data_IF_086027259520
#
_entry.id   IF_086027259520
#
_cell.length_a   1.000
_cell.length_b   1.000
_cell.length_c   1.000
_cell.angle_alpha   90.00
_cell.angle_beta   90.00
_cell.angle_gamma   90.00
#
_symmetry.space_group_name_H-M   'P 1'
#
loop_
_entity.id
_entity.type
_entity.pdbx_description
1 polymer ?
#
# COMPACT_ATOMS: atom_id res chain seq x y z
N UNK A 1 41.74 -34.36 -58.43
CA UNK A 1 40.37 -34.14 -57.99
C UNK A 1 40.51 -33.31 -56.54
N UNK A 2 40.81 -31.88 -56.69
CA UNK A 2 41.24 -31.14 -55.81
C UNK A 2 39.71 -30.33 -54.87
N UNK A 3 39.30 -31.15 -53.71
CA UNK A 3 38.77 -30.64 -53.08
C UNK A 3 39.05 -29.04 -52.31
N UNK A 4 38.32 -28.19 -52.16
CA UNK A 4 38.36 -26.97 -52.49
C UNK A 4 37.56 -26.72 -50.49
N UNK A 5 38.53 -26.62 -49.58
CA UNK A 5 37.60 -26.54 -48.24
C UNK A 5 37.47 -25.11 -48.49
N UNK A 6 36.35 -25.02 -48.67
CA UNK A 6 35.89 -23.31 -48.48
C UNK A 6 36.10 -23.06 -46.52
N UNK A 7 37.57 -22.58 -46.16
CA UNK A 7 37.21 -22.06 -44.46
C UNK A 7 36.82 -20.83 -44.50
N UNK A 8 35.27 -21.20 -43.97
CA UNK A 8 34.09 -20.28 -43.63
C UNK A 8 35.01 -19.43 -42.60
N UNK A 9 35.67 -18.19 -42.91
CA UNK A 9 36.39 -17.26 -41.49
C UNK A 9 35.02 -16.46 -40.91
N UNK A 10 35.20 -17.28 -39.09
CA UNK A 10 34.26 -16.61 -38.92
C UNK A 10 34.90 -15.61 -38.18
N UNK A 11 34.01 -14.36 -38.78
CA UNK A 11 34.23 -13.14 -38.32
C UNK A 11 33.75 -12.68 -36.99
N UNK A 12 35.09 -12.92 -35.74
CA UNK A 12 34.59 -12.93 -34.58
C UNK A 12 35.09 -11.48 -34.16
N UNK A 13 34.06 -10.15 -34.73
CA UNK A 13 34.45 -9.56 -34.09
C UNK A 13 34.22 -9.12 -32.66
N UNK A 14 35.11 -9.31 -31.49
CA UNK A 14 34.85 -9.10 -30.37
C UNK A 14 34.37 -7.68 -30.34
N UNK A 15 33.67 -7.06 -29.02
CA UNK A 15 33.56 -5.48 -28.62
C UNK A 15 34.83 -4.87 -28.56
N UNK A 16 34.95 -3.67 -28.96
CA UNK A 16 36.07 -3.28 -28.62
C UNK A 16 36.21 -2.68 -27.24
N UNK A 17 36.92 -2.29 -26.78
CA UNK A 17 37.57 -1.95 -24.82
C UNK A 17 36.75 -0.66 -24.55
N UNK A 18 36.71 0.11 -26.13
CA UNK A 18 36.61 1.34 -26.18
C UNK A 18 34.84 1.55 -26.02
N UNK A 19 34.18 0.53 -27.11
CA UNK A 19 32.76 1.01 -27.01
C UNK A 19 32.26 0.21 -25.56
N UNK A 20 32.95 -0.49 -25.36
CA UNK A 20 32.41 -0.87 -23.73
C UNK A 20 32.15 0.26 -22.58
N UNK A 21 33.63 0.87 -22.65
CA UNK A 21 33.52 1.89 -21.89
C UNK A 21 32.53 3.12 -22.30
N UNK A 22 32.17 3.30 -23.56
CA UNK A 22 31.38 4.48 -23.75
C UNK A 22 29.82 3.94 -23.12
N UNK A 23 29.12 2.64 -23.48
CA UNK A 23 28.11 2.03 -23.36
C UNK A 23 27.68 2.04 -21.72
N UNK A 24 28.91 1.76 -20.76
CA UNK A 24 28.84 1.82 -19.34
C UNK A 24 29.18 2.96 -19.28
N UNK A 25 29.22 4.41 -19.76
CA UNK A 25 29.16 5.85 -19.10
C UNK A 25 28.33 5.96 -19.65
N UNK A 26 27.21 5.92 -20.82
CA UNK A 26 26.03 6.50 -20.97
C UNK A 26 24.67 5.74 -19.81
N UNK A 27 24.80 4.35 -19.95
CA UNK A 27 24.22 3.94 -18.85
C UNK A 27 24.32 4.59 -17.63
N UNK A 28 25.20 4.83 -17.21
CA UNK A 28 25.40 5.31 -15.67
C UNK A 28 24.80 6.69 -15.63
N UNK A 29 24.97 7.54 -16.68
CA UNK A 29 24.46 9.05 -16.54
C UNK A 29 22.90 8.66 -16.43
N UNK A 30 22.55 7.63 -17.70
CA UNK A 30 21.14 7.60 -17.56
C UNK A 30 20.77 7.10 -16.37
N UNK A 31 21.03 6.06 -15.87
CA UNK A 31 20.87 5.33 -14.20
C UNK A 31 21.28 6.61 -13.50
N UNK A 32 21.62 7.45 -13.46
CA UNK A 32 22.23 8.27 -12.50
C UNK A 32 20.90 9.62 -12.04
N UNK A 33 20.03 9.74 -13.78
CA UNK A 33 19.05 10.21 -13.81
C UNK A 33 17.72 9.85 -13.14
N UNK A 34 17.66 8.73 -13.59
CA UNK A 34 16.41 7.71 -13.75
C UNK A 34 15.75 7.29 -12.46
N UNK A 35 16.93 7.06 -11.88
CA UNK A 35 17.00 6.13 -9.99
C UNK A 35 16.07 7.10 -9.33
N UNK A 36 16.12 8.58 -9.12
CA UNK A 36 15.79 9.21 -7.83
C UNK A 36 14.03 9.52 -8.30
N UNK A 37 13.85 9.26 -9.53
CA UNK A 37 12.30 9.57 -10.20
C UNK A 37 11.84 8.15 -9.88
N UNK A 38 12.21 7.06 -10.21
CA UNK A 38 11.99 5.73 -10.26
C UNK A 38 11.46 5.04 -8.85
N UNK A 39 12.43 5.82 -7.58
CA UNK A 39 11.95 5.02 -6.56
C UNK A 39 10.76 6.34 -5.81
N UNK A 40 10.80 7.81 -5.98
CA UNK A 40 9.45 8.13 -6.15
C UNK A 40 8.43 7.64 -6.55
N UNK A 41 7.97 7.47 -7.67
CA UNK A 41 6.93 6.39 -8.44
C UNK A 41 6.72 5.18 -7.61
N UNK A 42 7.78 4.34 -7.09
CA UNK A 42 7.59 3.04 -6.39
C UNK A 42 7.02 3.76 -4.89
N UNK A 43 7.88 4.77 -4.44
CA UNK A 43 6.86 4.94 -3.26
C UNK A 43 5.35 5.45 -3.08
N UNK A 44 5.03 6.27 -4.00
CA UNK A 44 3.65 6.59 -4.55
C UNK A 44 2.98 5.21 -4.43
N UNK A 45 3.45 4.48 -5.68
CA UNK A 45 2.82 3.19 -5.85
C UNK A 45 2.69 2.49 -4.25
N UNK A 46 3.40 2.09 -3.31
CA UNK A 46 3.27 1.33 -2.63
C UNK A 46 2.16 2.17 -1.16
N UNK A 47 2.01 3.82 -1.40
CA UNK A 47 0.94 4.40 -0.46
C UNK A 47 -0.20 4.49 -1.07
N UNK A 48 -0.03 4.25 -2.22
CA UNK A 48 -1.62 4.10 -3.05
C UNK A 48 -2.38 2.57 -2.67
N UNK A 49 -1.53 1.43 -3.00
CA UNK A 49 -1.97 0.06 -2.54
C UNK A 49 -2.29 0.13 -0.92
N UNK A 50 -1.44 0.90 0.37
CA UNK A 50 -1.50 0.83 1.62
C UNK A 50 -2.99 1.75 1.13
N UNK A 51 -3.35 2.29 0.78
CA UNK A 51 -4.59 3.30 0.94
C UNK A 51 -5.70 2.41 0.41
N UNK A 52 -5.74 1.89 -0.74
CA UNK A 52 -6.83 1.10 -1.18
C UNK A 52 -7.07 0.08 -0.26
N UNK A 53 -6.02 -0.58 0.06
CA UNK A 53 -6.19 -1.74 1.69
C UNK A 53 -7.09 -1.55 2.30
N UNK A 54 -6.62 -0.21 2.81
CA UNK A 54 -7.57 0.58 3.97
C UNK A 54 -8.96 0.85 3.45
N UNK A 55 -9.31 1.84 2.35
CA UNK A 55 -10.50 1.93 1.87
C UNK A 55 -11.56 0.54 2.07
N UNK A 56 -11.04 -0.44 1.48
CA UNK A 56 -11.54 -1.72 1.29
C UNK A 56 -11.97 -1.95 2.23
N UNK A 57 -11.74 -2.18 3.86
CA UNK A 57 -12.22 -2.19 5.46
C UNK A 57 -12.81 -1.07 5.64
N UNK A 58 -12.50 -0.06 5.49
CA UNK A 58 -13.52 0.78 5.74
C UNK A 58 -15.01 0.88 4.91
N UNK A 59 -15.15 0.33 4.08
CA UNK A 59 -16.71 -0.02 2.91
C UNK A 59 -17.00 -1.35 3.08
N UNK A 60 -16.14 -2.40 4.20
CA UNK A 60 -16.26 -3.45 4.99
C UNK A 60 -17.53 -3.01 5.79
N UNK A 61 -17.29 -2.30 6.23
CA UNK A 61 -17.58 -1.49 7.66
C UNK A 61 -18.49 -1.26 7.21
N UNK A 62 -18.46 0.38 6.45
CA UNK A 62 -19.86 0.99 5.84
C UNK A 62 -21.20 0.27 5.48
N UNK A 63 -20.55 -1.08 4.61
CA UNK A 63 -21.67 -1.95 4.41
C UNK A 63 -22.71 -1.94 5.29
N UNK A 64 -21.39 -3.05 6.24
CA UNK A 64 -22.02 -3.50 7.41
C UNK A 64 -23.08 -2.81 7.71
N UNK A 65 -22.56 -1.25 8.68
CA UNK A 65 -23.48 -0.10 9.15
C UNK A 65 -24.65 0.03 8.74
N UNK A 66 -24.66 0.01 6.96
CA UNK A 66 -26.40 0.52 6.54
C UNK A 66 -26.88 -1.39 6.47
N UNK A 67 -26.30 -2.21 6.65
CA UNK A 67 -27.42 -3.53 6.39
C UNK A 67 -28.39 -3.17 7.79
N UNK A 68 -30.01 -3.58 7.66
CA UNK A 68 -30.86 -3.98 7.98
C UNK A 68 -30.62 -5.30 9.17
N UNK A 69 -30.13 -6.11 8.52
CA UNK A 69 -30.20 -7.76 8.81
C UNK A 69 -28.95 -7.98 10.24
N UNK A 70 -27.67 -7.39 9.55
CA UNK A 70 -26.57 -7.41 10.56
C UNK A 70 -25.93 -6.54 10.67
N UNK A 71 -26.86 -5.49 11.24
CA UNK A 71 -25.86 -3.86 12.20
C UNK A 71 -25.41 -3.65 12.93
N UNK A 72 -24.01 -2.97 12.26
CA UNK A 72 -22.97 -2.91 13.11
C UNK A 72 -23.71 -2.36 14.12
N UNK A 73 -22.77 -2.14 15.55
CA UNK A 73 -23.79 -1.61 16.76
C UNK A 73 -23.15 0.13 16.73
N UNK A 74 -23.54 1.06 17.01
CA UNK A 74 -23.34 2.27 17.32
C UNK A 74 -22.13 2.33 17.88
N UNK A 75 -21.22 2.96 17.60
CA UNK A 75 -19.88 3.12 17.77
C UNK A 75 -18.56 4.21 17.42
N UNK A 76 -17.82 3.80 17.93
CA UNK A 76 -16.16 4.25 17.27
C UNK A 76 -15.26 3.03 17.07
N UNK A 77 -15.25 2.68 15.70
CA UNK A 77 -15.04 1.78 15.32
C UNK A 77 -13.67 2.05 14.20
N UNK A 78 -11.52 1.31 14.85
CA UNK A 78 -10.85 2.00 14.93
C UNK A 78 -9.93 0.97 13.97
N UNK A 79 -9.81 1.01 12.55
CA UNK A 79 -8.80 -0.13 11.48
C UNK A 79 -7.54 0.34 12.05
N UNK A 80 -6.67 -0.16 11.95
CA UNK A 80 -4.94 0.39 12.07
C UNK A 80 -4.39 -0.68 11.32
N UNK A 81 -3.50 -0.89 10.12
CA UNK A 81 -3.07 -1.23 9.72
C UNK A 81 -1.68 -0.78 10.06
N UNK A 82 -0.56 -1.34 11.02
CA UNK A 82 0.49 -1.52 11.08
C UNK A 82 1.86 -2.19 9.90
N UNK A 83 3.11 -1.40 10.55
CA UNK A 83 4.30 -2.37 9.55
C UNK A 83 4.75 -3.18 10.28
N UNK A 84 4.93 -4.38 9.21
CA UNK A 84 5.55 -5.61 9.72
C UNK A 84 6.44 -5.82 11.23
N UNK A 85 6.49 -6.11 11.90
CA UNK A 85 7.46 -5.75 13.52
C UNK A 85 8.02 -7.72 13.18
N UNK A 86 7.84 -8.11 12.30
CA UNK A 86 8.20 -9.69 12.49
C UNK A 86 7.45 -10.60 13.54
N UNK A 87 7.08 -10.34 14.67
CA UNK A 87 6.69 -10.56 15.96
C UNK A 87 5.48 -12.26 15.19
N UNK A 88 4.85 -12.18 13.77
CA UNK A 88 4.21 -13.23 13.57
C UNK A 88 2.96 -12.62 14.35
N UNK A 89 2.32 -11.70 15.11
CA UNK A 89 1.22 -10.73 15.11
C UNK A 89 0.24 -10.53 13.88
N UNK A 90 -0.69 -10.07 14.53
CA UNK A 90 -1.89 -9.26 13.61
C UNK A 90 -0.97 -8.16 13.07
N UNK A 91 -0.79 -7.66 11.94
CA UNK A 91 -0.66 -6.55 11.47
C UNK A 91 -1.65 -5.33 10.96
N UNK A 92 -3.02 -6.25 10.87
CA UNK A 92 -3.82 -5.30 10.86
C UNK A 92 -4.83 -5.18 12.28
N UNK A 93 -5.52 -4.55 12.81
CA UNK A 93 -5.99 -4.73 14.27
C UNK A 93 -7.29 -3.62 13.87
N UNK A 94 -8.48 -4.28 14.60
CA UNK A 94 -9.55 -3.62 14.68
C UNK A 94 -9.70 -3.45 15.92
N UNK A 95 -10.16 -2.04 16.74
CA UNK A 95 -10.50 -1.68 18.09
C UNK A 95 -11.79 -1.06 18.17
N UNK A 96 -12.27 -1.15 19.34
CA UNK A 96 -13.78 -0.60 19.67
C UNK A 96 -13.43 0.51 20.41
N UNK A 97 -14.31 1.69 20.74
CA UNK A 97 -14.00 2.97 21.56
C UNK A 97 -14.70 2.21 22.62
N UNK A 98 -16.15 2.07 22.23
CA UNK A 98 -16.74 1.32 23.87
C UNK A 98 -16.42 -0.03 24.61
N UNK A 99 -14.91 -0.53 24.10
CA UNK A 99 -14.45 -2.06 24.46
C UNK A 99 -15.38 -2.57 24.87
N UNK A 100 -16.45 -3.16 24.12
CA UNK A 100 -17.41 -4.12 23.78
C UNK A 100 -17.03 -5.31 23.04
N UNK A 101 -16.51 -6.21 23.32
CA UNK A 101 -15.91 -7.50 22.29
C UNK A 101 -17.40 -7.43 21.46
N UNK A 102 -18.56 -7.43 21.91
CA UNK A 102 -19.39 -8.15 20.74
C UNK A 102 -19.32 -7.35 19.50
N UNK A 103 -19.28 -5.62 19.75
CA UNK A 103 -19.23 -5.05 18.86
C UNK A 103 -17.49 -5.43 17.62
N UNK A 104 -16.48 -5.64 18.32
CA UNK A 104 -15.42 -5.71 17.40
C UNK A 104 -15.78 -7.22 17.06
N UNK A 105 -15.98 -7.80 17.13
CA UNK A 105 -16.67 -9.62 16.89
C UNK A 105 -17.44 -9.41 15.34
N UNK A 106 -18.40 -8.33 15.51
CA UNK A 106 -19.15 -8.06 14.30
C UNK A 106 -18.35 -7.18 13.00
N UNK A 107 -17.30 -5.97 13.94
CA UNK A 107 -16.49 -5.85 12.99
C UNK A 107 -15.35 -6.27 12.42
N UNK A 108 -15.28 -7.72 13.23
CA UNK A 108 -14.19 -8.42 12.45
C UNK A 108 -14.77 -9.44 11.63
N UNK A 109 -16.20 -9.93 11.80
CA UNK A 109 -16.84 -10.60 10.96
C UNK A 109 -17.08 -9.84 9.42
N UNK A 110 -17.40 -8.78 9.27
CA UNK A 110 -17.51 -7.43 8.35
C UNK A 110 -16.65 -7.63 7.58
N UNK A 111 -14.84 -7.35 8.22
CA UNK A 111 -13.57 -7.32 7.15
C UNK A 111 -13.39 -8.86 7.31
N UNK A 112 -13.58 -10.20 7.37
CA UNK A 112 -13.04 -11.23 7.35
C UNK A 112 -14.00 -11.47 5.76
N UNK A 113 -15.62 -11.36 5.94
CA UNK A 113 -16.16 -11.71 4.61
C UNK A 113 -15.81 -10.61 3.33
N UNK A 114 -15.83 -9.58 3.45
CA UNK A 114 -14.82 -8.64 2.91
C UNK A 114 -13.30 -8.67 2.02
N UNK A 115 -12.57 -9.27 3.04
CA UNK A 115 -11.11 -9.47 2.95
C UNK A 115 -10.60 -10.63 3.89
N UNK A 116 -10.68 -11.78 3.54
CA UNK A 116 -10.13 -12.79 4.40
C UNK A 116 -8.83 -12.88 5.30
N UNK A 117 -8.28 -12.40 4.20
CA UNK A 117 -7.03 -12.08 5.16
C UNK A 117 -6.16 -10.39 5.18
N UNK A 118 -7.16 -9.94 5.76
CA UNK A 118 -7.22 -8.55 6.46
C UNK A 118 -6.60 -8.06 7.27
N UNK A 119 -6.41 -9.40 8.52
CA UNK A 119 -5.94 -9.35 9.70
C UNK A 119 -3.86 -9.43 9.73
N UNK A 120 -3.52 -9.91 8.01
CA UNK A 120 -2.32 -9.97 7.75
C UNK A 120 -1.92 -8.52 6.92
N UNK A 121 -2.79 -7.87 6.67
CA UNK A 121 -2.45 -6.98 5.73
C UNK A 121 -1.11 -6.20 6.09
N UNK A 122 -0.44 -5.74 5.78
CA UNK A 122 1.08 -4.58 6.20
C UNK A 122 0.98 -3.60 5.93
N UNK A 123 1.60 -2.99 5.80
CA UNK A 123 1.85 -1.40 5.74
C UNK A 123 3.30 -1.65 4.53
N UNK A 124 3.05 -1.07 3.45
CA UNK A 124 3.82 -1.04 2.60
C UNK A 124 5.15 -0.21 2.12
N UNK A 125 4.31 1.12 2.44
CA UNK A 125 4.71 2.49 2.39
C UNK A 125 5.89 2.63 3.97
N UNK A 126 7.16 2.91 3.71
CA UNK A 126 8.08 2.94 4.86
C UNK A 126 7.82 4.86 5.24
N UNK A 127 7.37 5.78 4.43
CA UNK A 127 7.48 7.35 3.99
C UNK A 127 6.07 7.81 4.22
N UNK A 128 5.07 7.26 5.20
CA UNK A 128 3.80 7.94 5.32
C UNK A 128 4.09 8.85 6.64
N UNK A 129 3.47 9.98 6.18
CA UNK A 129 4.46 11.20 7.28
C UNK A 129 3.35 11.17 8.90
N UNK A 130 3.96 11.32 9.83
CA UNK A 130 2.96 10.59 11.41
C UNK A 130 2.27 11.89 11.27
N UNK A 131 2.33 13.55 10.42
CA UNK A 131 1.42 14.62 11.20
C UNK A 131 1.97 15.28 12.23
N UNK A 132 3.24 14.77 12.65
CA UNK A 132 4.32 15.74 13.60
C UNK A 132 4.93 17.18 12.62
N UNK A 133 4.71 18.09 13.16
CA UNK A 133 5.13 19.00 12.84
C UNK A 133 7.00 19.41 13.18
N UNK A 134 8.06 19.89 12.86
CA UNK A 134 9.11 19.73 13.44
C UNK A 134 10.52 19.21 12.71
N UNK A 135 11.08 19.28 13.37
CA UNK A 135 12.52 18.56 13.13
C UNK A 135 12.51 17.23 13.05
N UNK A 136 12.27 16.75 14.20
CA UNK A 136 11.75 14.92 14.45
C UNK A 136 10.57 14.55 13.33
N UNK A 137 10.18 14.62 12.40
CA UNK A 137 9.25 13.97 11.44
C UNK A 137 9.40 12.70 11.19
N UNK A 138 9.09 11.83 12.03
CA UNK A 138 9.26 10.41 11.92
C UNK A 138 8.35 9.80 10.75
N UNK A 139 8.72 9.40 10.07
CA UNK A 139 7.76 8.05 9.57
C UNK A 139 6.81 7.55 10.21
N UNK A 140 5.24 7.64 10.11
CA UNK A 140 4.78 6.87 10.83
C UNK A 140 4.79 5.48 10.61
N UNK A 141 4.56 4.97 11.66
CA UNK A 141 4.59 3.36 11.82
C UNK A 141 3.27 2.74 11.36
N UNK A 142 2.45 3.51 11.29
CA UNK A 142 0.64 2.65 11.03
C UNK A 142 0.20 3.72 10.06
N UNK A 143 -1.02 3.15 9.41
CA UNK A 143 -2.27 4.22 9.03
C UNK A 143 -3.43 3.21 9.61
N UNK A 144 -4.45 4.88 9.53
CA UNK A 144 -5.78 4.32 10.69
C UNK A 144 -7.01 5.06 9.96
N UNK A 145 -8.10 4.05 10.06
CA UNK A 145 -9.21 4.74 9.47
C UNK A 145 -10.36 4.71 10.73
N UNK A 146 -10.54 6.18 11.71
CA UNK A 146 -11.65 5.91 12.52
C UNK A 146 -12.72 6.21 11.69
N UNK A 147 -14.23 5.59 11.81
CA UNK A 147 -14.57 5.40 11.51
C UNK A 147 -16.12 4.91 12.73
N UNK A 148 -16.87 5.85 12.52
CA UNK A 148 -17.88 6.50 13.88
C UNK A 148 -18.99 6.08 12.83
N UNK A 149 -19.97 5.26 13.65
CA UNK A 149 -21.24 4.55 13.23
C UNK A 149 -22.48 5.26 14.10
N UNK A 150 -23.37 5.73 13.60
CA UNK A 150 -24.32 6.52 14.48
C UNK A 150 -25.84 5.62 14.24
N UNK A 151 -26.49 5.53 15.40
CA UNK A 151 -27.71 4.70 15.23
C UNK A 151 -28.54 4.90 14.19
N UNK A 152 -28.62 4.83 13.24
CA UNK A 152 -29.05 5.44 11.79
C UNK A 152 -28.34 4.53 10.84
N UNK A 153 -27.53 3.55 11.24
CA UNK A 153 -26.43 3.22 10.32
C UNK A 153 -25.30 4.07 9.57
N UNK A 154 -25.75 5.66 9.51
CA UNK A 154 -24.64 6.85 9.15
C UNK A 154 -23.61 6.36 9.70
N UNK A 155 -22.35 6.66 8.45
CA UNK A 155 -20.75 6.47 8.71
C UNK A 155 -20.20 7.79 8.70
N UNK A 156 -19.33 8.69 9.54
CA UNK A 156 -18.28 9.38 9.07
C UNK A 156 -16.95 8.72 9.73
N UNK A 157 -15.90 9.27 8.64
CA UNK A 157 -14.97 8.18 8.41
C UNK A 157 -13.17 9.73 8.65
N UNK A 158 -12.43 9.48 9.47
CA UNK A 158 -11.33 10.08 9.35
C UNK A 158 -10.24 8.83 9.65
N UNK A 159 -9.37 9.44 8.93
CA UNK A 159 -7.72 9.02 8.48
C UNK A 159 -6.42 9.88 9.25
N UNK A 160 -6.00 8.77 9.60
CA UNK A 160 -4.43 9.52 9.94
C UNK A 160 -3.55 8.67 9.21
N UNK A 161 -2.29 9.06 9.02
CA UNK A 161 -2.17 10.59 8.23
C UNK A 161 -3.26 11.14 7.75
N UNK A 162 -3.08 12.30 7.98
CA UNK A 162 -4.47 13.27 7.05
C UNK A 162 -4.29 13.59 5.25
N UNK A 163 -3.13 13.00 5.15
CA UNK A 163 -2.55 12.98 3.72
C UNK A 163 -2.82 11.71 3.22
N UNK A 164 -3.20 10.73 4.11
CA UNK A 164 -3.96 9.19 3.40
C UNK A 164 -5.85 9.70 2.89
N UNK A 165 -6.37 10.77 2.91
CA UNK A 165 -7.68 11.03 2.28
C UNK A 165 -7.18 11.49 0.86
N UNK A 166 -6.12 12.00 0.44
CA UNK A 166 -6.12 12.48 -0.69
C UNK A 166 -5.62 11.12 -1.52
N UNK A 167 -5.42 10.32 -1.26
CA UNK A 167 -4.64 9.14 -1.87
C UNK A 167 -6.34 8.21 -1.92
N UNK A 168 -6.91 8.06 -1.29
CA UNK A 168 -8.31 7.91 -1.19
C UNK A 168 -9.34 7.99 -2.14
N UNK A 169 -9.39 9.66 -2.25
CA UNK A 169 -10.02 9.87 -3.05
C UNK A 169 -9.74 10.51 -4.63
N UNK A 170 -8.31 10.18 -4.92
CA UNK A 170 -8.08 9.70 -5.91
C UNK A 170 -8.49 8.20 -6.43
N UNK A 171 -8.36 7.37 -5.86
CA UNK A 171 -8.93 6.17 -6.48
C UNK A 171 -10.52 6.33 -6.96
N UNK A 172 -11.54 7.02 -6.06
CA UNK A 172 -12.54 6.92 -6.30
C UNK A 172 -12.58 7.78 -7.36
N UNK A 173 -12.08 8.51 -7.97
CA UNK A 173 -12.07 9.74 -9.49
C UNK A 173 -11.59 8.96 -10.48
N UNK A 174 -10.86 7.38 -10.08
CA UNK A 174 -10.53 7.05 -11.58
C UNK A 174 -11.22 6.23 -11.57
N UNK A 175 -12.40 5.73 -11.06
CA UNK A 175 -13.50 4.45 -11.75
C UNK A 175 -14.76 4.69 -12.56
N UNK A 176 -14.29 5.70 -13.12
CA UNK A 176 -15.59 6.38 -13.49
C UNK A 176 -15.25 5.84 -15.29
#
# INVERSE_FOLDING_TARGET
MLKFLNKKKNDNKGFSLVELIIVVAILAILVGLLAPQYLKYVEKSRKSADASNLDEMVRAIQVYAADAEETLPEDTYTITINKDDKSGKATTVVTVNSKKDANKEVAERALTEAAPDWAKTKLKSNKWDSGETGENKANATYISAEITVAQDGGTTVKYTPASLATYINKTAKTGK
#
